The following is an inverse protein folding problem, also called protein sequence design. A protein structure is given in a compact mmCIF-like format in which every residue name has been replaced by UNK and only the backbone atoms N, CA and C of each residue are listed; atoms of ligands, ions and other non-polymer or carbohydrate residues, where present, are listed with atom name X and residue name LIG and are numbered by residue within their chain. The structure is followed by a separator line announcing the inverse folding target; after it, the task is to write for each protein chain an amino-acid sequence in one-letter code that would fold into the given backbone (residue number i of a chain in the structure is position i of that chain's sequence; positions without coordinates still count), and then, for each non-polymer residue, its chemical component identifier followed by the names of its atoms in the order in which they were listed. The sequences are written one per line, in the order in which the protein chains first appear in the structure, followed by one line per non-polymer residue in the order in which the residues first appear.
data_IF_688636422102
#
_entry.id   IF_688636422102
#
_cell.length_a   1.000
_cell.length_b   1.000
_cell.length_c   1.000
_cell.angle_alpha   90.00
_cell.angle_beta   90.00
_cell.angle_gamma   90.00
#
_symmetry.space_group_name_H-M   'P 1'
#
loop_
_entity.id
_entity.type
_entity.pdbx_description
1 polymer ?
#
# COMPACT_ATOMS: atom_id res chain seq x y z
N UNK A 1 21.46 12.92 18.19
CA UNK A 1 20.09 13.66 18.04
C UNK A 1 19.09 12.87 19.02
N UNK A 2 18.23 13.34 19.65
CA UNK A 2 17.16 13.50 20.31
C UNK A 2 16.05 12.29 19.55
N UNK A 3 16.08 11.24 19.97
CA UNK A 3 14.63 10.46 19.83
C UNK A 3 13.57 11.18 19.69
N UNK A 4 12.72 11.19 18.82
CA UNK A 4 11.01 11.51 19.35
C UNK A 4 10.36 10.94 19.90
N UNK A 5 9.69 10.86 21.12
CA UNK A 5 8.31 10.02 21.61
C UNK A 5 7.47 8.86 20.04
N UNK A 6 7.12 8.39 20.88
CA UNK A 6 6.39 7.10 19.68
C UNK A 6 5.44 7.82 19.24
N UNK A 7 4.66 8.42 20.56
CA UNK A 7 3.31 9.21 20.31
C UNK A 7 3.47 10.48 19.10
N UNK A 8 4.81 11.37 18.67
CA UNK A 8 5.24 12.47 18.06
C UNK A 8 5.11 11.49 16.61
N UNK A 9 5.71 10.18 16.46
CA UNK A 9 5.88 9.53 15.37
C UNK A 9 4.98 9.10 14.08
N UNK A 10 4.13 8.27 15.48
CA UNK A 10 2.97 8.26 15.11
C UNK A 10 2.29 9.27 14.31
N UNK A 11 1.92 9.97 15.11
CA UNK A 11 1.58 11.27 14.69
C UNK A 11 1.76 12.28 13.42
N UNK A 12 2.89 12.08 13.03
CA UNK A 12 3.77 12.69 12.25
C UNK A 12 3.24 11.76 10.93
N UNK A 13 3.92 10.38 11.00
CA UNK A 13 3.86 9.79 10.04
C UNK A 13 2.13 9.24 9.76
N UNK A 14 0.73 9.38 10.36
CA UNK A 14 -0.15 9.36 9.97
C UNK A 14 -0.67 10.19 9.44
N UNK A 15 -0.40 11.42 10.02
CA UNK A 15 -1.03 12.77 9.61
C UNK A 15 -0.42 13.04 7.99
N UNK A 16 0.85 12.60 7.74
CA UNK A 16 1.82 13.20 6.68
C UNK A 16 0.86 11.86 5.55
N UNK A 17 0.60 10.65 5.85
CA UNK A 17 0.43 9.47 4.83
C UNK A 17 -1.03 9.83 4.23
N UNK A 18 -1.90 10.35 5.53
CA UNK A 18 -3.48 10.94 5.23
C UNK A 18 -3.22 11.75 4.18
N UNK A 19 -2.49 13.24 4.27
CA UNK A 19 -2.66 14.07 3.44
C UNK A 19 -1.96 13.75 2.43
N UNK A 20 -1.03 13.21 1.93
CA UNK A 20 -0.34 12.42 0.74
C UNK A 20 -1.10 11.17 -0.07
N UNK A 21 -2.02 10.50 0.99
CA UNK A 21 -2.87 9.77 0.13
C UNK A 21 -3.97 10.58 -0.28
N UNK A 22 -4.54 11.60 0.41
CA UNK A 22 -5.70 12.74 -0.49
C UNK A 22 -5.09 13.60 -1.43
N UNK A 23 -3.94 13.70 -1.26
CA UNK A 23 -3.27 14.58 -2.63
C UNK A 23 -3.31 13.59 -3.74
N UNK A 24 -3.02 11.95 -3.48
CA UNK A 24 -2.87 11.70 -4.48
C UNK A 24 -4.37 11.19 -4.85
N UNK A 25 -5.49 11.09 -4.39
CA UNK A 25 -6.95 10.47 -4.84
C UNK A 25 -6.94 12.41 -5.69
N UNK A 26 -7.17 13.43 -4.92
CA UNK A 26 -7.59 14.77 -5.87
C UNK A 26 -6.88 14.93 -7.15
N UNK A 27 -5.69 14.13 -7.67
CA UNK A 27 -5.01 13.96 -8.86
C UNK A 27 -6.11 13.14 -9.90
N UNK A 28 -6.66 12.36 -9.36
CA UNK A 28 -7.91 11.60 -10.11
C UNK A 28 -9.24 12.36 -10.39
N UNK A 29 -9.65 13.45 -9.58
CA UNK A 29 -10.81 14.07 -9.80
C UNK A 29 -10.50 15.11 -10.38
N UNK A 30 -9.00 15.74 -10.25
CA UNK A 30 -8.80 17.44 -10.88
C UNK A 30 -8.45 17.26 -12.39
N UNK A 31 -8.04 15.73 -13.04
CA UNK A 31 -7.35 15.28 -13.65
C UNK A 31 -8.98 15.23 -15.01
N UNK A 32 -10.19 14.74 -14.62
CA UNK A 32 -11.78 14.52 -14.69
C UNK A 32 -12.16 15.81 -14.63
N UNK A 33 -12.38 17.00 -14.33
CA UNK A 33 -12.45 17.99 -13.98
C UNK A 33 -12.24 19.57 -14.56
N UNK A 34 -10.72 19.47 -15.09
CA UNK A 34 -9.91 20.29 -15.48
C UNK A 34 -9.44 19.98 -16.88
N UNK A 35 -9.32 18.34 -17.66
CA UNK A 35 -9.08 17.95 -18.54
C UNK A 35 -10.56 18.42 -19.99
N UNK A 36 -9.82 18.63 -21.14
CA UNK A 36 -11.09 19.17 -22.00
C UNK A 36 -11.97 17.49 -22.41
N UNK A 37 -11.66 16.33 -21.55
CA UNK A 37 -12.50 15.15 -22.45
C UNK A 37 -11.71 14.36 -21.22
N UNK A 38 -12.48 12.95 -21.43
CA UNK A 38 -12.46 12.30 -20.45
C UNK A 38 -11.14 11.62 -20.71
N UNK A 39 -10.75 11.35 -21.94
CA UNK A 39 -9.66 10.77 -22.93
C UNK A 39 -7.77 10.65 -21.27
N UNK A 40 -7.60 11.96 -21.32
CA UNK A 40 -7.00 12.45 -20.03
C UNK A 40 -6.93 11.09 -18.88
N UNK A 41 -7.87 11.04 -18.46
CA UNK A 41 -8.53 10.88 -17.26
C UNK A 41 -7.95 8.74 -17.49
N UNK A 42 -8.55 8.82 -18.72
CA UNK A 42 -8.55 6.81 -19.15
C UNK A 42 -7.18 7.04 -18.84
N UNK A 43 -6.61 7.73 -20.11
CA UNK A 43 -4.65 7.54 -19.98
C UNK A 43 -4.00 7.89 -18.76
N UNK A 44 -4.23 8.52 -17.80
CA UNK A 44 -3.97 8.24 -16.15
C UNK A 44 -4.25 7.29 -15.82
N UNK A 45 -5.34 6.41 -15.73
CA UNK A 45 -5.56 5.56 -15.14
C UNK A 45 -4.87 4.61 -15.60
N UNK A 46 -4.47 4.20 -16.83
CA UNK A 46 -3.93 3.41 -17.79
C UNK A 46 -2.61 3.44 -16.82
N UNK A 47 -1.99 4.62 -17.00
CA UNK A 47 -0.48 5.06 -16.25
C UNK A 47 -0.69 4.89 -14.61
N UNK A 48 -1.45 4.91 -14.19
CA UNK A 48 -1.56 4.08 -12.59
C UNK A 48 -1.85 2.45 -12.41
N UNK A 49 -2.27 2.18 -13.50
CA UNK A 49 -2.27 0.32 -13.43
C UNK A 49 -0.93 0.12 -13.56
N UNK A 50 -0.41 0.24 -14.67
CA UNK A 50 1.00 -0.24 -15.33
C UNK A 50 1.84 0.20 -14.12
N UNK A 51 1.79 0.77 -14.01
CA UNK A 51 2.84 1.59 -12.38
C UNK A 51 2.56 0.85 -10.98
N UNK A 52 1.55 0.20 -11.32
CA UNK A 52 1.47 -0.97 -9.80
C UNK A 52 2.07 -1.89 -10.26
N UNK A 53 2.32 -2.76 -11.30
CA UNK A 53 3.18 -3.57 -11.97
C UNK A 53 4.53 -3.19 -11.07
N UNK A 54 5.19 -2.03 -11.73
CA UNK A 54 6.53 -1.53 -10.91
C UNK A 54 6.50 -1.52 -10.07
N UNK A 55 5.38 -1.17 -8.82
CA UNK A 55 5.58 -1.18 -7.48
C UNK A 55 5.58 -2.56 -7.05
N UNK A 56 5.30 -3.62 -7.08
CA UNK A 56 5.06 -4.72 -6.84
C UNK A 56 6.88 -5.01 -6.76
N UNK A 57 7.27 -4.66 -7.58
CA UNK A 57 8.78 -5.13 -7.98
C UNK A 57 9.89 -4.04 -7.44
N UNK A 58 9.55 -2.72 -7.70
CA UNK A 58 10.14 -1.58 -7.08
C UNK A 58 10.53 -1.68 -5.55
N UNK A 59 9.36 -2.04 -4.40
CA UNK A 59 9.20 -1.94 -3.27
C UNK A 59 9.82 -3.04 -2.51
N UNK A 60 9.38 -4.49 -3.21
CA UNK A 60 10.11 -5.73 -3.03
C UNK A 60 9.92 -5.88 -1.49
N UNK A 61 8.99 -5.35 -0.68
CA UNK A 61 8.73 -5.68 0.68
C UNK A 61 9.92 -5.23 1.44
N UNK A 62 10.95 -4.91 0.68
CA UNK A 62 12.32 -4.18 1.58
C UNK A 62 12.09 -3.28 2.71
N UNK A 63 10.91 -2.56 2.97
CA UNK A 63 11.51 -1.34 4.57
C UNK A 63 10.38 -2.00 4.84
N UNK A 64 9.58 -2.91 5.20
CA UNK A 64 9.28 -4.03 6.57
C UNK A 64 10.50 -5.13 6.99
N UNK A 65 11.13 -5.53 5.89
CA UNK A 65 12.53 -6.18 6.08
C UNK A 65 13.08 -5.37 7.26
N UNK A 66 13.73 -4.70 6.65
CA UNK A 66 14.55 -3.10 6.86
C UNK A 66 14.36 -2.42 8.54
N UNK A 67 12.61 -2.63 8.78
CA UNK A 67 12.70 -1.80 9.73
C UNK A 67 12.78 -2.06 10.91
N UNK A 68 12.72 -3.98 10.49
CA UNK A 68 12.81 -5.39 11.24
C UNK A 68 14.15 -5.65 11.90
N UNK A 69 15.40 -5.49 11.15
CA UNK A 69 16.75 -5.69 11.16
C UNK A 69 17.47 -4.77 12.43
N UNK A 70 17.04 -5.58 13.41
CA UNK A 70 17.55 -5.01 14.80
C UNK A 70 18.95 -5.36 14.98
N UNK A 71 19.48 -6.72 14.31
CA UNK A 71 21.14 -6.88 14.31
C UNK A 71 21.97 -6.76 13.14
N UNK A 72 21.15 -5.27 12.24
CA UNK A 72 22.23 -4.41 11.87
C UNK A 72 22.57 -5.53 10.50
N UNK A 73 22.21 -6.68 9.92
CA UNK A 73 22.67 -7.65 9.14
C UNK A 73 22.82 -7.20 7.44
N UNK A 74 22.34 -5.79 7.65
CA UNK A 74 22.41 -5.06 6.25
C UNK A 74 22.56 -3.13 6.80
N UNK A 75 23.40 -3.00 6.50
CA UNK A 75 23.53 -1.45 6.66
C UNK A 75 22.34 -0.58 5.64
N UNK A 76 22.23 0.29 6.07
CA UNK A 76 21.50 1.54 4.82
C UNK A 76 22.21 1.70 3.72
N UNK A 77 23.68 1.71 3.84
CA UNK A 77 24.16 1.59 2.27
C UNK A 77 23.46 0.68 1.79
N UNK A 78 23.56 -0.35 1.97
CA UNK A 78 23.03 -1.83 1.16
C UNK A 78 21.60 -2.27 0.77
N UNK A 79 20.56 -1.56 2.05
CA UNK A 79 19.13 -1.49 1.14
C UNK A 79 18.99 -0.23 0.58
N UNK A 80 19.61 1.13 0.48
CA UNK A 80 19.07 1.63 -0.84
C UNK A 80 20.09 1.14 -2.20
N UNK A 81 21.56 0.48 -2.28
CA UNK A 81 21.66 -0.33 -3.11
C UNK A 81 20.56 -1.38 -3.78
N UNK A 82 20.21 -2.15 -2.96
CA UNK A 82 19.19 -3.00 -2.91
C UNK A 82 17.80 -2.64 -4.10
N UNK A 83 17.55 -1.22 -3.66
CA UNK A 83 16.60 -0.34 -3.61
C UNK A 83 16.64 -0.04 -5.04
N UNK A 84 17.50 0.48 -5.41
CA UNK A 84 18.41 1.03 -6.78
C UNK A 84 18.24 -0.16 -7.62
N UNK A 85 18.49 -1.11 -7.44
CA UNK A 85 18.79 -2.27 -8.12
C UNK A 85 16.91 -2.77 -8.65
N UNK A 86 16.28 -3.23 -7.44
CA UNK A 86 14.92 -3.39 -7.59
C UNK A 86 13.83 -1.92 -8.70
N UNK A 87 14.44 -1.14 -8.16
CA UNK A 87 13.82 0.22 -8.86
C UNK A 87 14.21 -0.03 -10.45
N UNK A 88 15.55 -0.04 -11.04
CA UNK A 88 15.65 -0.71 -11.56
C UNK A 88 15.14 -1.88 -12.72
N UNK A 89 15.16 -2.90 -12.30
CA UNK A 89 14.52 -3.89 -12.66
C UNK A 89 13.26 -3.91 -13.25
N UNK A 90 12.35 -3.37 -11.55
CA UNK A 90 11.08 -3.09 -11.96
C UNK A 90 10.58 -2.39 -13.21
N UNK A 91 11.78 -1.15 -13.45
CA UNK A 91 11.36 -0.33 -14.34
C UNK A 91 11.44 -0.64 -15.83
N UNK A 92 12.69 -1.70 -15.97
CA UNK A 92 12.72 -2.12 -17.17
C UNK A 92 11.90 -3.66 -17.24
N UNK A 93 10.87 -4.58 -16.53
CA UNK A 93 10.10 -4.66 -16.86
C UNK A 93 8.83 -4.50 -17.40
N UNK A 94 8.74 -2.92 -16.74
CA UNK A 94 7.52 -2.47 -17.08
C UNK A 94 7.20 -1.81 -18.24
N UNK A 95 8.77 -1.23 -18.69
CA UNK A 95 8.74 -0.93 -19.60
C UNK A 95 8.39 -1.86 -21.14
N UNK A 96 9.12 -2.93 -21.02
CA UNK A 96 8.47 -4.14 -21.47
C UNK A 96 7.25 -4.57 -21.88
N UNK A 97 6.79 -4.87 -20.70
CA UNK A 97 4.80 -4.56 -20.52
C UNK A 97 3.93 -3.40 -21.18
N UNK A 98 4.57 -2.69 -21.42
CA UNK A 98 4.00 -1.53 -21.75
C UNK A 98 4.60 -1.07 -23.12
N UNK A 99 5.58 -1.69 -23.65
CA UNK A 99 5.66 -1.41 -24.98
C UNK A 99 4.82 -3.02 -25.64
N UNK A 100 4.47 -3.74 -24.94
CA UNK A 100 3.77 -4.89 -25.73
C UNK A 100 2.44 -4.73 -25.68
N UNK A 101 2.00 -3.77 -24.81
CA UNK A 101 0.83 -4.14 -23.78
C UNK A 101 -0.10 -2.38 -24.01
N UNK A 102 0.09 -1.48 -24.46
CA UNK A 102 -0.28 -0.39 -24.78
C UNK A 102 -0.09 0.26 -25.69
N UNK A 103 -0.74 1.15 -26.32
CA UNK A 103 -0.81 1.74 -27.65
C UNK A 103 0.66 2.48 -27.22
N UNK A 104 1.30 3.43 -28.21
CA UNK A 104 2.56 4.01 -28.80
C UNK A 104 2.58 5.71 -27.79
N UNK A 105 0.87 6.18 -28.38
CA UNK A 105 0.61 7.33 -27.93
C UNK A 105 0.50 7.72 -26.27
N UNK A 106 0.31 5.97 -25.70
CA UNK A 106 0.13 6.38 -24.20
C UNK A 106 1.22 5.77 -23.34
N UNK A 107 2.58 5.57 -24.32
CA UNK A 107 3.81 5.30 -23.97
C UNK A 107 4.67 6.74 -23.06
N UNK A 108 4.47 7.72 -23.51
CA UNK A 108 4.95 9.51 -22.84
C UNK A 108 4.36 9.63 -21.18
N UNK A 109 3.25 9.41 -21.38
CA UNK A 109 2.61 9.32 -20.07
C UNK A 109 2.65 8.57 -19.11
N UNK A 110 2.50 7.11 -19.47
CA UNK A 110 3.28 6.18 -18.80
C UNK A 110 4.60 5.85 -18.23
N UNK A 111 5.73 6.85 -19.04
CA UNK A 111 7.22 6.64 -18.52
C UNK A 111 6.99 7.59 -17.65
N UNK A 112 6.55 8.71 -17.88
CA UNK A 112 6.41 9.78 -16.88
C UNK A 112 5.37 9.46 -15.73
N UNK A 113 4.91 9.01 -15.67
CA UNK A 113 3.93 8.05 -14.24
C UNK A 113 4.91 7.03 -13.58
N UNK A 114 5.72 6.36 -14.32
CA UNK A 114 6.50 5.62 -13.84
C UNK A 114 7.96 6.23 -12.91
N UNK A 115 8.25 7.35 -13.73
CA UNK A 115 9.38 8.16 -12.78
C UNK A 115 8.88 8.70 -11.65
N UNK A 116 7.83 8.97 -11.66
CA UNK A 116 7.10 9.60 -10.31
C UNK A 116 7.20 8.76 -9.61
N UNK A 117 7.03 7.43 -9.74
CA UNK A 117 6.88 6.20 -8.99
C UNK A 117 8.08 5.84 -8.62
N UNK A 118 9.28 5.78 -9.30
CA UNK A 118 10.78 5.70 -8.97
C UNK A 118 10.80 6.64 -7.68
N UNK A 119 10.43 7.96 -8.25
CA UNK A 119 10.74 8.63 -7.35
C UNK A 119 10.43 8.60 -5.89
N UNK A 120 8.79 8.19 -5.59
CA UNK A 120 8.37 7.37 -4.62
C UNK A 120 8.62 5.86 -4.11
N UNK A 121 9.32 5.26 -4.66
CA UNK A 121 10.01 3.89 -4.71
C UNK A 121 11.17 4.01 -3.74
N UNK A 122 12.03 5.59 -4.31
CA UNK A 122 13.19 5.68 -3.56
C UNK A 122 12.69 6.45 -2.09
N UNK A 123 12.26 6.98 -2.35
CA UNK A 123 11.79 7.76 -0.90
C UNK A 123 11.45 6.57 0.08
N UNK A 124 11.04 5.93 -0.08
CA UNK A 124 10.61 4.51 0.82
C UNK A 124 11.88 3.67 1.26
N UNK A 125 12.55 3.79 0.92
CA UNK A 125 13.84 2.86 1.45
C UNK A 125 14.71 3.95 2.33
N UNK A 126 14.70 5.14 2.03
CA UNK A 126 14.98 6.47 3.07
C UNK A 126 13.86 6.59 4.29
N UNK A 127 12.82 6.48 4.40
CA UNK A 127 11.60 6.62 5.10
C UNK A 127 12.26 5.05 6.04
N UNK A 128 12.42 4.04 5.17
CA UNK A 128 13.07 3.08 6.18
C UNK A 128 13.86 3.34 7.34
N UNK A 129 14.99 4.37 6.88
CA UNK A 129 15.97 4.40 7.53
C UNK A 129 15.61 5.78 8.86
N UNK A 130 14.84 6.79 8.25
CA UNK A 130 14.19 7.21 9.24
C UNK A 130 13.53 6.97 10.53
N UNK A 131 12.24 5.63 10.00
CA UNK A 131 11.48 4.71 10.83
C UNK A 131 12.99 4.03 12.23
N UNK A 132 13.90 3.31 11.47
CA UNK A 132 14.54 2.91 12.52
C UNK A 132 15.37 3.48 13.53
N UNK A 133 15.85 4.63 13.03
CA UNK A 133 16.14 5.93 14.11
C UNK A 133 14.84 7.02 14.55
N UNK A 134 13.81 6.44 15.00
CA UNK A 134 12.41 6.79 15.48
C UNK A 134 12.71 8.20 15.00
N UNK A 135 12.50 8.81 13.81
CA UNK A 135 12.26 10.21 13.32
C UNK A 135 11.52 10.16 11.87
N UNK A 136 10.29 9.54 12.28
CA UNK A 136 9.15 9.49 11.68
C UNK A 136 8.21 10.63 10.96
N UNK A 137 8.71 11.63 11.84
CA UNK A 137 8.69 13.22 11.64
C UNK A 137 8.80 13.63 10.29
N UNK A 138 10.63 13.09 9.73
CA UNK A 138 10.98 13.42 8.55
C UNK A 138 10.62 12.64 7.68
N UNK A 139 9.66 11.69 7.29
CA UNK A 139 8.61 11.26 6.80
C UNK A 139 7.04 11.88 6.65
N UNK A 140 7.13 12.08 7.77
CA UNK A 140 5.36 12.84 7.75
C UNK A 140 5.57 14.41 7.09
N UNK A 141 7.21 14.86 7.00
CA UNK A 141 7.34 16.07 6.66
C UNK A 141 7.43 16.19 5.42
N UNK A 142 7.95 14.97 5.20
CA UNK A 142 8.67 14.67 3.22
C UNK A 142 7.29 14.48 2.79
N UNK A 143 6.17 13.64 3.19
CA UNK A 143 5.08 13.64 2.90
C UNK A 143 4.25 14.57 2.25
N UNK A 144 4.17 15.81 3.27
CA UNK A 144 3.31 16.97 3.04
C UNK A 144 3.86 17.67 2.24
N UNK A 145 5.03 17.65 2.17
CA UNK A 145 5.96 18.62 1.04
C UNK A 145 6.27 18.13 -0.20
N UNK A 146 5.59 17.09 -0.15
CA UNK A 146 6.33 15.96 -1.60
C UNK A 146 4.24 15.87 -2.35
N UNK A 147 3.24 15.92 -1.18
CA UNK A 147 1.65 16.08 -1.57
C UNK A 147 1.61 17.61 -1.95
N UNK A 148 2.18 18.60 -1.51
CA UNK A 148 1.60 20.07 -1.49
C UNK A 148 2.27 20.25 -3.24
N UNK A 149 3.62 19.65 -3.18
CA UNK A 149 4.31 20.40 -4.60
C UNK A 149 3.70 19.55 -5.74
N UNK A 150 3.49 18.37 -5.76
CA UNK A 150 2.92 17.60 -7.17
C UNK A 150 1.56 17.80 -7.32
N UNK A 151 0.47 18.21 -6.26
CA UNK A 151 -0.80 18.72 -6.47
C UNK A 151 -0.78 20.07 -7.12
N UNK A 152 0.39 21.14 -7.04
CA UNK A 152 0.45 22.21 -7.18
C UNK A 152 0.73 21.85 -8.38
N UNK A 153 2.10 21.09 -9.24
CA UNK A 153 2.52 21.45 -10.12
C UNK A 153 1.73 20.58 -11.09
N UNK A 154 0.93 19.42 -10.62
CA UNK A 154 -0.16 18.67 -11.93
C UNK A 154 -1.34 19.54 -11.87
N UNK A 155 -1.84 20.63 -11.04
CA UNK A 155 -3.21 21.65 -11.24
C UNK A 155 -2.69 22.63 -12.16
N UNK A 156 -1.55 23.06 -12.00
CA UNK A 156 -0.95 24.00 -13.07
C UNK A 156 -0.59 23.75 -14.23
N UNK A 157 -0.32 22.55 -14.64
CA UNK A 157 0.00 21.49 -15.97
C UNK A 157 -1.48 21.70 -16.27
N UNK A 158 -2.45 20.87 -16.08
CA UNK A 158 -3.92 20.80 -16.12
C UNK A 158 -4.29 22.04 -16.72
N UNK A 159 -4.16 23.05 -15.68
CA UNK A 159 -5.02 24.21 -16.12
C UNK A 159 -4.42 25.37 -17.16
N UNK A 160 -3.18 25.23 -17.06
CA UNK A 160 -2.72 26.16 -17.79
C UNK A 160 -2.56 25.65 -19.36
N UNK A 161 -2.20 24.37 -19.27
CA UNK A 161 -1.45 23.86 -20.53
C UNK A 161 -2.52 23.18 -21.10
N UNK A 162 -3.21 22.43 -20.23
CA UNK A 162 -4.32 21.46 -20.40
C UNK A 162 -3.73 20.32 -21.28
N UNK A 163 -2.62 19.78 -20.85
CA UNK A 163 -1.56 18.55 -21.11
C UNK A 163 -1.66 17.96 -20.05
N UNK A 164 -2.09 16.49 -20.39
CA UNK A 164 -1.63 15.52 -19.21
C UNK A 164 -0.18 15.42 -18.76
N UNK A 165 0.97 15.30 -20.30
CA UNK A 165 2.14 15.16 -20.01
C UNK A 165 2.83 16.11 -19.36
N UNK A 166 2.45 17.51 -19.48
CA UNK A 166 2.79 18.64 -18.60
C UNK A 166 2.69 18.27 -16.93
N UNK A 167 1.07 18.26 -16.99
CA UNK A 167 0.79 18.26 -15.44
C UNK A 167 1.42 16.98 -14.92
N UNK A 168 2.27 15.40 -15.25
CA UNK A 168 2.87 14.72 -15.03
C UNK A 168 4.01 14.47 -14.75
N UNK A 169 4.63 15.88 -15.95
CA UNK A 169 5.83 16.30 -15.74
C UNK A 169 6.20 17.14 -14.36
N UNK A 170 5.49 17.76 -14.27
CA UNK A 170 5.53 18.72 -12.95
C UNK A 170 5.45 17.41 -11.62
N UNK A 171 4.74 17.06 -11.76
CA UNK A 171 4.73 15.86 -10.54
C UNK A 171 6.09 15.18 -10.39
N UNK A 172 6.88 14.86 -11.56
CA UNK A 172 8.17 14.47 -11.81
C UNK A 172 9.15 15.33 -11.04
N UNK A 173 9.01 16.39 -11.64
CA UNK A 173 10.18 17.58 -11.22
C UNK A 173 10.07 17.56 -9.76
N UNK A 174 8.80 17.86 -9.25
CA UNK A 174 8.64 18.37 -7.95
C UNK A 174 8.61 17.11 -6.89
N UNK A 175 8.33 16.11 -7.42
CA UNK A 175 8.86 15.00 -6.24
C UNK A 175 10.67 14.56 -6.24
N UNK A 176 11.27 14.84 -7.22
CA UNK A 176 12.87 15.09 -7.53
C UNK A 176 13.28 15.91 -6.40
N UNK A 177 12.63 16.83 -6.75
CA UNK A 177 13.06 18.26 -6.04
C UNK A 177 12.51 17.84 -4.09
N UNK A 178 12.04 17.14 -4.00
CA UNK A 178 11.27 16.84 -2.37
C UNK A 178 12.23 15.65 -1.62
N UNK A 179 13.33 14.97 -3.10
CA UNK A 179 13.83 14.05 -2.63
C UNK A 179 15.02 14.55 -1.82
N UNK A 180 15.63 16.06 -2.27
CA UNK A 180 16.64 16.55 -1.63
C UNK A 180 16.00 16.91 -0.46
N UNK A 181 15.37 17.11 -0.14
CA UNK A 181 14.95 17.12 1.80
C UNK A 181 15.55 15.67 2.67
N UNK A 182 14.83 14.83 1.58
CA UNK A 182 14.71 12.99 2.15
C UNK A 182 16.50 12.80 2.36
N UNK A 183 16.98 13.14 0.90
CA UNK A 183 18.79 12.82 1.47
C UNK A 183 19.69 13.64 2.50
N UNK A 184 19.11 14.64 2.58
CA UNK A 184 19.31 15.71 3.37
C UNK A 184 19.27 15.26 5.00
N UNK A 185 18.21 14.89 5.04
CA UNK A 185 17.92 14.54 6.39
C UNK A 185 18.43 13.55 6.51
N UNK A 186 18.35 12.34 5.77
CA UNK A 186 18.74 10.98 6.30
C UNK A 186 20.27 10.70 6.59
N UNK A 187 20.33 11.35 5.49
CA UNK A 187 22.35 11.83 5.59
C UNK A 187 22.80 11.99 6.79
N UNK A 188 22.08 12.41 7.61
CA UNK A 188 22.37 13.03 8.93
C UNK A 188 22.15 11.65 10.08
N UNK A 189 21.61 11.15 9.73
CA UNK A 189 21.02 10.10 10.55
C UNK A 189 21.95 8.63 10.30
N UNK A 190 22.49 8.22 8.81
CA UNK A 190 23.07 7.46 8.74
C UNK A 190 23.94 7.04 7.26
N UNK A 191 24.77 6.89 6.88
CA UNK A 191 25.09 6.69 5.16
C UNK A 191 24.59 6.43 4.19
N UNK A 192 23.74 6.44 3.39
CA UNK A 192 22.90 6.19 2.59
C UNK A 192 23.45 5.91 1.10
N UNK A 193 24.64 5.96 1.14
CA UNK A 193 26.05 5.98 -0.54
C UNK A 193 25.28 4.78 -0.70
N UNK A 194 24.78 4.31 -2.08
CA UNK A 194 24.30 3.25 -2.50
C UNK A 194 25.78 1.79 -2.67
N UNK A 195 25.67 1.05 -2.03
CA UNK A 195 26.66 -0.03 -1.93
C UNK A 195 26.50 -1.54 -1.44
N UNK A 196 25.87 -2.41 -2.54
CA UNK A 196 25.72 -3.42 -2.11
C UNK A 196 26.61 -4.95 -2.84
N UNK A 197 26.55 -5.52 -2.56
CA UNK A 197 27.40 -7.03 -3.25
C UNK A 197 26.44 -7.90 -3.80
N UNK A 198 26.81 -8.10 -4.61
CA UNK A 198 26.04 -9.04 -5.61
C UNK A 198 25.68 -10.55 -4.65
N UNK A 199 26.12 -10.64 -4.01
CA UNK A 199 25.83 -11.74 -2.78
C UNK A 199 25.09 -11.63 -1.94
N UNK A 200 24.84 -10.58 -1.28
CA UNK A 200 23.94 -10.15 -0.21
C UNK A 200 22.76 -9.58 -1.31
N UNK A 201 22.89 -8.93 -2.41
CA UNK A 201 21.45 -8.43 -3.44
C UNK A 201 21.16 -9.73 -3.38
N UNK A 202 21.55 -11.16 -4.04
CA UNK A 202 20.93 -12.45 -4.46
C UNK A 202 19.88 -12.42 -2.93
N UNK A 203 20.81 -12.87 -1.86
CA UNK A 203 20.17 -13.43 -0.35
C UNK A 203 19.47 -12.38 -0.47
N UNK A 204 19.27 -11.39 -0.20
CA UNK A 204 17.82 -10.15 -0.09
C UNK A 204 17.02 -10.64 -0.72
N UNK A 205 17.24 -10.78 -2.26
CA UNK A 205 15.68 -11.22 -3.19
C UNK A 205 15.14 -12.49 -3.07
N UNK A 206 16.37 -13.42 -2.53
CA UNK A 206 15.78 -15.06 -2.20
C UNK A 206 14.84 -14.61 -1.30
N UNK A 207 15.56 -14.33 -0.25
CA UNK A 207 14.55 -14.21 1.26
C UNK A 207 13.57 -13.86 1.92
N UNK A 208 13.23 -12.02 0.45
CA UNK A 208 11.74 -11.57 0.52
C UNK A 208 11.11 -11.77 -0.46
N UNK A 209 11.45 -12.80 -1.53
CA UNK A 209 10.76 -13.38 -2.57
C UNK A 209 9.47 -14.08 -2.43
N UNK A 210 9.13 -14.94 -1.60
CA UNK A 210 8.31 -15.43 -0.86
C UNK A 210 7.07 -14.83 -0.07
N UNK A 211 7.47 -13.89 0.23
CA UNK A 211 6.53 -12.87 0.81
C UNK A 211 6.07 -11.81 -0.14
N UNK A 212 6.95 -11.82 -1.33
CA UNK A 212 6.60 -10.74 -2.29
C UNK A 212 5.49 -11.40 -3.11
N UNK A 213 5.68 -12.67 -3.26
CA UNK A 213 4.58 -13.57 -4.19
C UNK A 213 3.97 -13.51 -3.25
N UNK A 214 3.35 -13.66 -1.63
CA UNK A 214 2.69 -13.88 -1.10
C UNK A 214 1.54 -12.37 -0.83
N UNK A 215 1.91 -11.45 -0.97
CA UNK A 215 1.50 -10.10 -1.27
C UNK A 215 0.79 -10.25 -2.45
N UNK A 216 1.53 -10.37 -3.54
CA UNK A 216 1.00 -10.50 -5.03
C UNK A 216 -0.66 -11.12 -4.47
N UNK A 217 -0.44 -12.61 -4.20
CA UNK A 217 -1.73 -13.67 -4.19
C UNK A 217 -2.37 -12.95 -3.71
N UNK A 218 -2.38 -12.02 -2.41
CA UNK A 218 -3.32 -11.46 -1.61
C UNK A 218 -4.03 -10.84 -2.65
N UNK A 219 -3.29 -9.63 -3.16
CA UNK A 219 -3.87 -9.03 -4.41
C UNK A 219 -4.70 -9.43 -5.66
N UNK A 220 -4.16 -10.72 -6.07
CA UNK A 220 -4.98 -11.23 -6.92
C UNK A 220 -6.43 -11.87 -6.35
N UNK A 221 -6.60 -12.28 -5.10
CA UNK A 221 -8.16 -12.42 -3.92
C UNK A 221 -9.00 -11.23 -4.44
N UNK A 222 -8.71 -9.86 -4.35
CA UNK A 222 -9.66 -8.75 -5.15
C UNK A 222 -9.73 -8.61 -6.50
N UNK A 223 -8.41 -8.44 -6.81
CA UNK A 223 -8.78 -8.60 -8.44
C UNK A 223 -9.28 -9.44 -9.17
N UNK A 224 -9.22 -11.09 -8.48
CA UNK A 224 -10.22 -11.93 -9.23
C UNK A 224 -11.47 -11.66 -9.12
N UNK A 225 -11.95 -11.49 -7.80
CA UNK A 225 -13.49 -11.21 -7.62
C UNK A 225 -13.66 -9.79 -7.83
N UNK A 226 -13.44 -9.29 -8.52
CA UNK A 226 -14.00 -7.96 -8.96
C UNK A 226 -14.09 -8.09 -10.98
N UNK A 227 -12.96 -9.07 -11.56
CA UNK A 227 -13.18 -9.83 -12.86
C UNK A 227 -14.15 -10.01 -12.60
N UNK A 228 -14.36 -11.74 -12.25
CA UNK A 228 -15.30 -12.21 -12.06
C UNK A 228 -16.70 -11.67 -12.00
N UNK A 229 -17.20 -10.58 -11.09
CA UNK A 229 -17.86 -9.49 -11.03
C UNK A 229 -18.44 -8.92 -12.96
N UNK A 230 -17.69 -8.64 -13.14
CA UNK A 230 -17.74 -7.57 -14.42
C UNK A 230 -17.70 -8.71 -15.52
N UNK A 231 -17.31 -9.81 -15.72
CA UNK A 231 -17.76 -11.37 -16.97
C UNK A 231 -19.14 -11.48 -16.22
N UNK A 232 -19.46 -11.52 -15.09
CA UNK A 232 -21.03 -12.23 -14.17
C UNK A 232 -22.46 -11.58 -14.38
N UNK A 233 -21.98 -10.43 -14.24
CA UNK A 233 -23.17 -9.36 -14.22
C UNK A 233 -22.82 -8.04 -14.98
N UNK A 234 -22.15 -7.87 -15.86
CA UNK A 234 -21.38 -6.84 -16.80
C UNK A 234 -20.61 -5.65 -16.24
N UNK A 235 -20.06 -4.93 -16.99
CA UNK A 235 -19.28 -4.07 -16.56
C UNK A 235 -20.16 -2.66 -15.86
N UNK A 236 -21.57 -2.59 -16.24
CA UNK A 236 -21.72 -1.86 -15.16
C UNK A 236 -21.95 -2.11 -13.53
N UNK A 237 -22.24 -2.96 -13.40
CA UNK A 237 -22.35 -3.89 -11.73
C UNK A 237 -20.89 -3.60 -11.41
N UNK A 238 -19.91 -3.38 -12.12
CA UNK A 238 -18.45 -3.80 -11.38
C UNK A 238 -18.22 -2.14 -11.27
N UNK A 239 -18.51 -1.18 -12.25
CA UNK A 239 -18.28 0.52 -11.88
C UNK A 239 -18.77 0.46 -10.73
N UNK A 240 -20.67 0.46 -10.59
CA UNK A 240 -21.13 0.51 -9.58
C UNK A 240 -20.71 0.26 -8.40
N UNK A 241 -20.09 -0.90 -8.28
CA UNK A 241 -19.48 -1.30 -6.68
C UNK A 241 -18.13 -0.92 -6.83
N UNK A 242 -17.12 -0.72 -7.40
CA UNK A 242 -15.83 -0.21 -7.48
C UNK A 242 -15.88 1.18 -7.15
N UNK A 243 -17.06 2.18 -7.46
CA UNK A 243 -17.23 3.45 -7.32
C UNK A 243 -17.92 3.36 -5.45
N UNK A 244 -18.27 3.09 -5.05
CA UNK A 244 -19.72 2.66 -3.72
C UNK A 244 -18.21 2.07 -3.03
N UNK A 245 -17.34 1.44 -3.39
CA UNK A 245 -16.05 1.16 -2.32
C UNK A 245 -15.06 1.76 -2.35
N UNK A 246 -15.01 2.41 -3.25
CA UNK A 246 -13.84 3.30 -3.12
C UNK A 246 -13.26 4.28 -2.20
N UNK A 247 -14.43 5.11 -1.52
CA UNK A 247 -14.26 5.76 -0.07
C UNK A 247 -13.47 4.72 1.37
N UNK A 248 -14.24 3.11 1.09
CA UNK A 248 -14.07 2.72 2.23
C UNK A 248 -12.46 1.96 2.04
N UNK A 249 -11.67 2.48 1.04
CA UNK A 249 -10.32 2.00 1.51
C UNK A 249 -9.65 3.03 2.06
N UNK A 250 -10.05 3.63 2.85
CA UNK A 250 -9.23 4.91 4.09
C UNK A 250 -9.01 4.32 5.10
N UNK A 251 -10.35 3.13 5.55
CA UNK A 251 -9.64 2.01 6.78
C UNK A 251 -8.38 1.57 6.32
N UNK A 252 -7.71 0.91 5.16
CA UNK A 252 -6.86 0.19 5.35
C UNK A 252 -5.61 1.53 4.96
N UNK A 253 -6.10 2.39 4.49
CA UNK A 253 -4.91 3.49 5.10
C UNK A 253 -4.93 3.70 6.62
N UNK A 254 -5.46 4.21 6.88
CA UNK A 254 -5.45 4.79 8.70
C UNK A 254 -4.82 3.30 9.55
N UNK A 255 -5.47 2.03 9.00
CA UNK A 255 -4.66 0.59 9.62
C UNK A 255 -3.23 0.96 9.48
N UNK A 256 -3.21 1.15 8.58
CA UNK A 256 -1.19 0.76 7.59
C UNK A 256 -1.03 1.82 8.70
N UNK A 257 -1.36 3.24 8.98
CA UNK A 257 -0.39 4.57 9.57
C UNK A 257 -0.42 4.49 10.82
N UNK A 258 -1.23 3.58 11.02
CA UNK A 258 -1.26 3.37 12.55
C UNK A 258 -0.16 2.00 12.97
N UNK A 259 -0.43 0.69 12.41
CA UNK A 259 0.38 0.04 12.61
C UNK A 259 2.10 -0.77 12.02
N UNK A 260 2.03 0.32 10.83
CA UNK A 260 3.51 0.44 10.43
C UNK A 260 4.31 0.95 11.09
N UNK A 261 4.21 2.07 11.74
CA UNK A 261 5.88 2.92 12.85
C UNK A 261 5.75 1.50 13.98
N UNK A 262 4.80 0.50 14.30
CA UNK A 262 5.17 -0.27 15.39
C UNK A 262 6.00 -1.94 14.58
N UNK A 263 6.14 -2.26 13.44
CA UNK A 263 6.95 -3.40 13.25
C UNK A 263 8.20 -3.12 14.18
N UNK A 264 9.32 -2.34 13.61
CA UNK A 264 10.03 -2.29 14.50
C UNK A 264 10.00 -2.86 16.19
N UNK A 265 9.43 -2.40 16.55
CA UNK A 265 8.91 -2.73 17.88
C UNK A 265 8.34 -3.95 18.32
N UNK A 266 8.02 -4.37 17.64
CA UNK A 266 7.07 -5.93 17.43
C UNK A 266 8.65 -6.42 17.02
N UNK A 267 9.20 -6.58 16.05
CA UNK A 267 10.78 -7.73 15.76
C UNK A 267 11.74 -7.16 17.44
N UNK A 268 12.18 -6.14 17.54
CA UNK A 268 12.62 -5.89 18.84
C UNK A 268 12.62 -6.78 19.95
N UNK A 269 10.60 -6.55 20.42
CA UNK A 269 10.27 -7.25 21.56
C UNK A 269 10.16 -8.94 21.30
N UNK A 270 10.17 -9.23 19.98
CA UNK A 270 10.17 -10.43 19.49
C UNK A 270 11.60 -11.37 19.79
N UNK A 271 12.60 -10.31 19.29
CA UNK A 271 14.08 -11.10 19.58
C UNK A 271 14.80 -11.14 20.62
N UNK A 272 14.19 -10.27 22.04
CA UNK A 272 14.68 -9.98 23.29
C UNK A 272 14.02 -11.22 24.20
N UNK A 273 13.03 -11.66 23.65
CA UNK A 273 11.91 -12.87 24.13
C UNK A 273 11.40 -12.05 25.20
N UNK A 274 10.89 -11.21 24.95
CA UNK A 274 10.35 -9.91 25.86
C UNK A 274 8.26 -10.55 25.31
N UNK A 275 7.77 -11.91 25.80
CA UNK A 275 6.87 -12.06 25.52
C UNK A 275 5.21 -11.32 25.26
N UNK A 276 5.11 -10.68 26.64
CA UNK A 276 4.44 -10.37 27.40
C UNK A 276 4.28 -8.77 27.03
N UNK A 277 5.42 -7.97 26.43
CA UNK A 277 5.28 -6.96 25.52
C UNK A 277 4.98 -7.09 24.30
N UNK A 278 5.19 -7.62 24.03
CA UNK A 278 4.86 -8.40 22.44
C UNK A 278 3.33 -8.48 22.34
N UNK A 279 2.87 -9.57 22.94
CA UNK A 279 1.33 -9.47 23.35
C UNK A 279 0.77 -8.48 23.42
N UNK A 280 0.93 -7.57 24.41
CA UNK A 280 0.22 -6.88 25.31
C UNK A 280 0.39 -5.46 24.04
N UNK A 281 1.45 -5.54 23.29
CA UNK A 281 1.52 -4.32 21.76
C UNK A 281 0.43 -4.84 20.81
N UNK A 282 0.37 -6.31 20.57
CA UNK A 282 -0.66 -6.68 19.47
C UNK A 282 -1.53 -6.70 19.91
N UNK A 283 -2.36 -7.06 21.18
CA UNK A 283 -3.44 -6.77 21.43
C UNK A 283 -4.16 -5.29 21.16
N UNK A 284 -3.45 -4.50 22.05
CA UNK A 284 -3.44 -3.02 21.57
C UNK A 284 -3.65 -1.97 20.21
N UNK A 285 -2.60 -2.83 19.28
CA UNK A 285 -2.73 -2.90 17.97
C UNK A 285 -3.83 -3.48 17.01
N UNK A 286 -4.96 -4.50 17.83
CA UNK A 286 -5.83 -5.30 17.24
C UNK A 286 -6.98 -4.39 17.68
N UNK A 287 -7.21 -3.75 18.89
CA UNK A 287 -8.29 -3.20 19.72
C UNK A 287 -7.98 -1.60 18.59
N UNK A 288 -6.77 -1.65 18.45
CA UNK A 288 -6.73 0.34 17.26
C UNK A 288 -7.36 0.52 16.42
N UNK A 289 -7.28 -1.05 15.45
CA UNK A 289 -7.61 -1.42 14.20
C UNK A 289 -9.31 -1.71 14.46
N UNK A 290 -9.77 -2.51 15.33
CA UNK A 290 -11.11 -2.76 15.71
C UNK A 290 -11.73 -1.00 16.18
N UNK A 291 -11.17 0.10 16.53
CA UNK A 291 -11.69 1.05 16.98
C UNK A 291 -11.76 2.13 15.50
N UNK A 292 -10.46 1.80 14.49
CA UNK A 292 -10.58 2.47 13.71
C UNK A 292 -12.27 2.51 12.46
N UNK A 293 -11.97 0.55 12.61
CA UNK A 293 -13.19 0.40 11.54
C UNK A 293 -14.92 0.80 12.30
N UNK A 294 -14.54 0.65 13.44
CA UNK A 294 -15.93 0.87 14.59
C UNK A 294 -16.55 2.51 13.81
N UNK A 295 -15.27 3.42 14.02
CA UNK A 295 -15.55 4.84 13.71
C UNK A 295 -15.95 5.02 12.41
N UNK A 296 -15.07 4.70 11.21
CA UNK A 296 -15.38 4.46 10.01
C UNK A 296 -16.67 3.57 9.75
N UNK A 297 -17.09 2.95 10.45
CA UNK A 297 -18.25 2.27 9.73
C UNK A 297 -19.27 2.96 10.64
N UNK A 298 -19.59 3.18 12.04
CA UNK A 298 -20.38 4.74 12.23
C UNK A 298 -20.83 5.71 11.48
N UNK A 299 -19.81 6.71 10.78
CA UNK A 299 -19.08 7.42 9.39
C UNK A 299 -20.11 6.99 8.82
N UNK A 300 -19.90 5.90 7.85
CA UNK A 300 -20.64 5.35 6.77
C UNK A 300 -21.83 5.25 6.93
N UNK A 301 -21.95 4.83 8.20
CA UNK A 301 -23.67 4.36 7.94
C UNK A 301 -24.36 5.64 8.34
N UNK A 302 -24.03 6.69 9.52
CA UNK A 302 -24.48 8.09 9.51
C UNK A 302 -24.70 8.95 8.06
N UNK A 303 -23.39 8.92 7.58
CA UNK A 303 -23.83 9.66 6.03
C UNK A 303 -23.25 9.18 4.94
N UNK A 304 -22.83 8.15 4.72
CA UNK A 304 -22.61 7.14 3.81
C UNK A 304 -23.19 7.42 2.31
N UNK A 305 -25.06 7.30 2.54
CA UNK A 305 -25.64 7.67 1.01
C UNK A 305 -25.68 9.05 0.71
N UNK A 306 -25.18 10.01 1.75
CA UNK A 306 -25.27 11.46 1.38
C UNK A 306 -24.00 11.98 0.56
N UNK A 307 -23.01 11.19 1.58
CA UNK A 307 -21.86 11.19 1.05
C UNK A 307 -21.55 10.70 -0.57
N UNK A 308 -22.01 9.61 -0.88
CA UNK A 308 -21.97 9.05 -2.04
C UNK A 308 -23.34 9.75 -3.23
N UNK A 309 -24.18 10.26 -2.78
CA UNK A 309 -25.11 11.15 -4.03
C UNK A 309 -24.64 12.37 -4.31
N UNK A 310 -23.67 13.11 -3.06
CA UNK A 310 -22.88 14.22 -3.29
C UNK A 310 -22.00 14.37 -4.17
N UNK A 311 -21.07 13.28 -3.56
CA UNK A 311 -20.05 12.93 -4.93
C UNK A 311 -20.18 12.54 -6.62
N UNK A 312 -21.00 11.45 -6.10
CA UNK A 312 -21.16 10.68 -7.41
C UNK A 312 -22.24 10.22 -7.75
N UNK A 313 -23.54 10.94 -7.31
CA UNK A 313 -24.94 11.44 -7.95
C UNK A 313 -25.77 10.01 -7.41
N UNK A 314 -27.36 10.42 -7.53
CA UNK A 314 -27.91 9.63 -6.82
C UNK A 314 -28.06 8.00 -7.20
N UNK A 315 -27.43 7.32 -8.78
CA UNK A 315 -27.49 6.44 -9.45
C UNK A 315 -26.31 5.37 -7.90
N UNK A 316 -25.07 5.74 -7.56
CA UNK A 316 -24.70 5.36 -6.80
C UNK A 316 -24.98 4.96 -5.60
N UNK A 317 -25.43 6.35 -4.89
CA UNK A 317 -26.04 6.61 -3.78
C UNK A 317 -27.19 5.39 -3.38
N UNK A 318 -27.86 5.02 -4.71
CA UNK A 318 -29.34 4.01 -4.30
C UNK A 318 -28.63 2.60 -4.27
N UNK A 319 -26.78 2.42 -4.32
CA UNK A 319 -27.03 1.23 -4.07
C UNK A 319 -25.82 0.98 -2.86
N UNK A 320 -25.85 2.31 -1.79
CA UNK A 320 -25.44 2.32 -0.54
C UNK A 320 -25.03 1.16 0.28
N UNK A 321 -26.24 -0.16 0.54
CA UNK A 321 -26.03 -1.16 1.19
C UNK A 321 -25.11 -1.82 0.35
N UNK A 322 -24.61 -2.09 -0.62
CA UNK A 322 -22.80 -2.45 -0.96
C UNK A 322 -21.93 -1.83 0.47
N UNK A 323 -22.37 -0.55 0.93
CA UNK A 323 -21.21 -0.51 2.10
C UNK A 323 -21.17 -1.52 3.21
N UNK A 324 -21.92 -1.92 3.50
CA UNK A 324 -21.88 -2.66 4.82
C UNK A 324 -20.64 -4.05 4.69
N UNK A 325 -21.57 -4.73 3.39
CA UNK A 325 -19.93 -5.79 3.18
C UNK A 325 -18.99 -5.45 2.46
N UNK A 326 -18.67 -4.15 2.33
CA UNK A 326 -17.43 -3.23 1.45
C UNK A 326 -16.66 -3.51 3.16
N UNK A 327 -17.62 -2.81 3.93
CA UNK A 327 -16.68 -2.17 5.68
C UNK A 327 -15.50 -3.31 5.80
N UNK A 328 -16.78 -4.43 5.91
CA UNK A 328 -16.36 -5.71 6.34
C UNK A 328 -15.32 -6.06 5.65
N UNK A 329 -15.24 -6.29 3.94
CA UNK A 329 -14.67 -6.20 3.61
C UNK A 329 -12.97 -5.57 3.74
N UNK A 330 -12.91 -4.37 3.91
CA UNK A 330 -11.69 -3.30 3.99
C UNK A 330 -10.84 -3.85 5.18
N UNK A 331 -11.92 -3.93 6.42
CA UNK A 331 -11.65 -4.22 7.60
C UNK A 331 -10.65 -5.85 7.94
N UNK A 332 -11.26 -6.68 6.54
CA UNK A 332 -10.40 -7.94 6.88
C UNK A 332 -9.07 -7.65 6.03
N UNK A 333 -9.13 -6.76 4.86
CA UNK A 333 -7.77 -6.41 4.40
C UNK A 333 -6.76 -5.97 4.80
N UNK A 334 -6.95 -4.89 6.25
CA UNK A 334 -6.43 -4.38 7.03
C UNK A 334 -5.77 -5.32 8.04
N UNK A 335 -6.43 -6.37 8.82
CA UNK A 335 -6.01 -7.44 9.06
C UNK A 335 -5.03 -7.99 8.22
N UNK A 336 -5.27 -9.03 7.40
CA UNK A 336 -4.85 -9.35 6.29
C UNK A 336 -3.01 -8.94 6.04
N UNK A 337 -3.49 -7.39 5.60
CA UNK A 337 -2.01 -6.64 5.69
C UNK A 337 -1.14 -6.19 6.72
N UNK A 338 -1.71 -6.22 7.76
CA UNK A 338 -0.76 -6.22 9.49
C UNK A 338 -0.22 -7.42 9.48
N UNK A 339 -1.18 -8.01 9.42
CA UNK A 339 -0.69 -9.89 10.07
C UNK A 339 0.50 -10.37 9.05
N UNK A 340 0.61 -10.16 7.75
CA UNK A 340 1.45 -9.83 6.45
C UNK A 340 2.35 -9.46 6.66
N UNK A 341 2.58 -8.36 7.26
CA UNK A 341 3.65 -7.41 7.40
C UNK A 341 4.33 -7.37 8.54
N UNK A 342 3.50 -8.13 9.86
CA UNK A 342 4.33 -8.77 11.09
C UNK A 342 5.27 -10.00 11.05
N UNK A 343 4.31 -10.80 10.06
CA UNK A 343 5.22 -11.95 9.67
C UNK A 343 6.50 -12.04 9.44
N UNK A 344 6.47 -11.20 8.02
CA UNK A 344 7.29 -10.71 7.93
C UNK A 344 8.41 -9.82 8.28
N UNK A 345 7.95 -9.05 9.13
CA UNK A 345 9.04 -8.26 10.54
C UNK A 345 9.97 -9.52 11.32
N UNK A 346 9.34 -10.55 11.50
CA UNK A 346 9.78 -11.57 12.67
C UNK A 346 10.50 -12.74 11.49
N UNK A 347 10.32 -12.11 10.08
CA UNK A 347 11.88 -13.32 9.51
C UNK A 347 10.52 -14.23 8.77
N UNK A 348 9.06 -14.46 9.21
CA UNK A 348 8.74 -15.56 8.80
C UNK A 348 7.99 -15.72 7.10
N UNK A 349 8.67 -15.42 6.35
CA UNK A 349 8.50 -15.10 5.17
C UNK A 349 7.53 -16.15 4.04
N UNK A 350 7.78 -17.66 4.83
CA UNK A 350 7.57 -18.78 4.30
C UNK A 350 6.00 -19.00 5.22
N UNK A 351 5.68 -18.10 6.17
CA UNK A 351 3.97 -18.36 7.04
C UNK A 351 3.33 -16.87 6.12
N UNK A 352 3.97 -16.24 5.85
CA UNK A 352 3.21 -15.01 4.66
C UNK A 352 2.88 -15.85 3.53
N UNK A 353 3.89 -15.97 2.92
CA UNK A 353 3.48 -16.98 1.10
C UNK A 353 2.21 -17.79 1.89
N UNK A 354 2.55 -18.71 2.65
CA UNK A 354 1.57 -20.30 2.44
C UNK A 354 0.35 -19.69 3.32
N UNK A 355 -0.10 -18.74 4.06
CA UNK A 355 -0.78 -18.17 4.09
C UNK A 355 -2.00 -17.55 3.08
N UNK A 356 -1.47 -16.60 2.71
CA UNK A 356 -1.60 -15.48 1.20
C UNK A 356 -2.40 -16.90 -0.45
N UNK A 357 -1.36 -17.37 -0.10
CA UNK A 357 -1.58 -18.88 -1.18
C UNK A 357 -2.76 -19.47 -0.81
N UNK A 358 -3.00 -20.09 0.17
CA UNK A 358 -4.31 -20.76 0.76
C UNK A 358 -5.25 -19.84 0.23
N UNK A 359 -5.81 -18.57 0.67
CA UNK A 359 -6.55 -17.28 0.59
C UNK A 359 -6.47 -17.05 -0.91
N UNK A 360 -5.76 -17.34 -1.50
CA UNK A 360 -5.90 -17.14 -3.14
C UNK A 360 -6.23 -18.49 -3.65
N UNK A 361 -6.47 -19.35 -3.41
CA UNK A 361 -6.80 -20.81 -3.65
C UNK A 361 -8.51 -20.97 -3.47
N UNK A 362 -9.24 -20.46 -2.08
CA UNK A 362 -10.42 -20.42 -1.54
C UNK A 362 -10.95 -19.40 -2.26
N UNK A 363 -10.37 -18.27 -3.04
CA UNK A 363 -11.10 -17.31 -3.78
C UNK A 363 -11.20 -17.46 -5.01
N UNK A 364 -10.97 -18.57 -5.39
CA UNK A 364 -11.75 -19.19 -6.37
C UNK A 364 -13.14 -19.77 -6.51
N UNK A 365 -13.24 -21.04 -5.82
CA UNK A 365 -14.49 -21.30 -5.71
C UNK A 365 -15.31 -20.41 -5.19
N UNK A 366 -14.81 -19.64 -3.50
CA UNK A 366 -15.98 -18.76 -3.02
C UNK A 366 -16.02 -17.58 -3.96
N UNK A 367 -15.62 -17.13 -4.92
CA UNK A 367 -15.78 -15.86 -5.83
C UNK A 367 -17.51 -16.66 -6.86
N UNK A 368 -16.86 -17.84 -7.29
CA UNK A 368 -17.71 -18.00 -8.58
C UNK A 368 -19.53 -18.62 -7.54
N UNK A 369 -19.02 -19.32 -6.17
CA UNK A 369 -20.94 -19.14 -5.70
C UNK A 369 -20.61 -17.97 -5.46
N UNK A 370 -20.07 -16.82 -5.04
CA UNK A 370 -21.13 -16.16 -3.88
C UNK A 370 -21.37 -14.62 -4.88
N UNK A 371 -20.83 -14.48 -5.56
CA UNK A 371 -21.12 -13.14 -6.54
C UNK A 371 -21.97 -14.39 -7.79
N UNK A 372 -22.38 -15.42 -7.91
CA UNK A 372 -23.29 -15.99 -8.75
C UNK A 372 -24.71 -15.78 -7.71
N UNK A 373 -24.69 -15.95 -6.52
CA UNK A 373 -25.69 -16.17 -5.61
C UNK A 373 -25.77 -14.90 -5.48
N UNK A 374 -25.33 -13.75 -5.08
CA UNK A 374 -25.53 -12.51 -4.59
C UNK A 374 -24.82 -11.32 -5.25
N UNK A 375 -24.37 -11.78 -6.45
CA UNK A 375 -24.05 -10.47 -7.04
C UNK A 375 -23.11 -9.60 -6.67
N UNK A 376 -22.96 -8.22 -6.78
CA UNK A 376 -22.65 -7.53 -6.33
C UNK A 376 -21.60 -7.52 -4.65
N UNK A 377 -22.69 -7.88 -3.79
CA UNK A 377 -22.12 -8.08 -2.86
C UNK A 377 -21.38 -9.12 -2.45
N UNK A 378 -21.62 -10.24 -3.31
CA UNK A 378 -21.15 -11.50 -3.29
C UNK A 378 -19.56 -11.43 -3.71
N UNK A 379 -19.60 -10.71 -4.39
CA UNK A 379 -17.45 -10.06 -4.44
C UNK A 379 -16.99 -9.31 -3.50
N UNK A 380 -17.85 -8.50 -2.33
CA UNK A 380 -17.11 -8.53 -0.98
C UNK A 380 -16.95 -9.70 0.22
N UNK A 381 -18.39 -10.61 0.44
CA UNK A 381 -18.63 -11.88 1.06
C UNK A 381 -17.12 -12.86 0.25
N UNK A 382 -16.71 -13.21 -0.87
CA UNK A 382 -16.01 -13.41 -1.36
C UNK A 382 -14.75 -13.35 -1.03
N UNK A 383 -14.50 -12.12 -0.79
CA UNK A 383 -12.65 -11.66 -0.33
C UNK A 383 -12.95 -11.49 1.12
N UNK A 384 -14.06 -11.33 1.58
CA UNK A 384 -13.89 -11.40 2.95
C UNK A 384 -13.99 -12.90 4.01
N UNK A 385 -14.55 -14.11 3.03
CA UNK A 385 -14.24 -15.44 3.70
C UNK A 385 -12.86 -15.66 3.40
N UNK A 386 -12.24 -15.19 2.05
CA UNK A 386 -10.82 -16.08 1.65
C UNK A 386 -9.84 -14.67 3.00
N UNK A 387 -10.06 -13.70 2.85
CA UNK A 387 -9.06 -13.42 4.08
C UNK A 387 -9.61 -13.76 5.62
N UNK A 388 -10.64 -13.78 5.95
CA UNK A 388 -10.71 -14.64 7.24
C UNK A 388 -9.83 -16.18 7.20
N UNK A 389 -10.07 -16.79 5.98
CA UNK A 389 -8.88 -17.94 5.99
C UNK A 389 -7.46 -17.44 6.22
N UNK A 390 -7.01 -16.56 5.44
CA UNK A 390 -5.68 -16.21 5.52
C UNK A 390 -5.70 -15.78 7.10
N UNK A 391 -6.14 -14.94 7.87
CA UNK A 391 -6.23 -14.25 8.99
C UNK A 391 -5.82 -15.20 10.05
N UNK A 392 -6.65 -16.38 9.63
CA UNK A 392 -6.55 -17.74 10.75
C UNK A 392 -5.20 -18.11 10.97
N UNK A 393 -5.11 -18.26 9.81
CA UNK A 393 -3.09 -18.86 8.80
C UNK A 393 -2.68 -18.17 10.06
N UNK A 394 -2.47 -16.74 9.59
CA UNK A 394 -1.44 -16.06 9.80
C UNK A 394 -1.44 -15.96 11.38
N UNK A 395 -2.70 -15.94 11.85
CA UNK A 395 -2.59 -15.64 13.54
C UNK A 395 -2.12 -16.90 14.33
N UNK A 396 -2.19 -18.55 13.07
CA UNK A 396 -1.99 -19.26 13.81
C UNK A 396 -0.35 -19.67 13.85
N UNK A 397 0.42 -18.96 12.69
CA UNK A 397 1.73 -19.29 12.21
C UNK A 397 2.37 -18.29 13.74
N UNK A 398 1.77 -17.05 13.87
CA UNK A 398 2.08 -16.20 14.82
C UNK A 398 2.23 -16.49 16.37
N UNK A 399 1.29 -17.11 16.93
CA UNK A 399 0.76 -18.07 17.86
C UNK A 399 2.21 -18.81 17.94
N UNK A 400 2.33 -19.69 16.65
CA UNK A 400 3.59 -20.90 16.89
C UNK A 400 4.84 -19.99 17.22
N UNK A 401 4.89 -19.12 16.72
CA UNK A 401 6.29 -18.20 16.59
C UNK A 401 6.22 -17.44 17.82
N UNK A 402 5.47 -16.97 18.54
CA UNK A 402 5.61 -16.25 19.48
C UNK A 402 5.60 -17.41 20.97
N UNK A 403 4.46 -18.22 20.89
CA UNK A 403 4.99 -19.50 22.26
C UNK A 403 6.49 -19.44 22.49
N UNK A 404 6.87 -19.53 23.82
CA UNK A 404 7.99 -19.85 24.17
C UNK A 404 8.54 -20.98 23.79
N UNK A 405 10.25 -20.72 23.05
CA UNK A 405 10.64 -21.78 22.60
C UNK A 405 10.82 -22.75 24.54
N UNK A 406 10.21 -23.57 25.05
CA UNK A 406 10.51 -24.77 25.93
C UNK A 406 11.93 -24.98 25.98
N UNK A 407 12.63 -24.23 27.24
CA UNK A 407 13.68 -24.63 27.52
C UNK A 407 13.94 -26.11 27.29
N UNK A 408 14.46 -26.49 26.01
CA UNK A 408 15.49 -27.62 25.29
C UNK A 408 16.77 -27.78 26.44
#
# INVERSE_FOLDING_TARGET
MESKSLKSNMLWNSVGSLYYSTCQWLITVLVARLSSGFDAAGILSIAMSVSNIFSQIGLYRIRSYQVSDIHEEYSSREYVGFRLETIAVGFLITIVYALISCSLEMLVPILLYLLFRAGDTFVDVLHGVDQQHFRMDYCGKSMLIRATLFLVSFTIGLAFFNSLNVAISGMVLSTYLAIIYDITKTRGLSDIRPSITLEKSKRLLLTCLPAVIGMSLCSVVVTYARQYLGEACGSPALGIYATVCTPIVIIQACANYVYAPLLGIFAESYDTGRTSDFISLLMKTLFALVVIFAVCAVGFVMVGDQLLGFIFGPTIAANGNLIYAGLLCSMLTALVAFLSDLLISLRDMNGCFIGNLIGCLVSFPATHILVSQFGMNGTSYSISISYIVVSIILLFRLVRLVKPKAIA
#
